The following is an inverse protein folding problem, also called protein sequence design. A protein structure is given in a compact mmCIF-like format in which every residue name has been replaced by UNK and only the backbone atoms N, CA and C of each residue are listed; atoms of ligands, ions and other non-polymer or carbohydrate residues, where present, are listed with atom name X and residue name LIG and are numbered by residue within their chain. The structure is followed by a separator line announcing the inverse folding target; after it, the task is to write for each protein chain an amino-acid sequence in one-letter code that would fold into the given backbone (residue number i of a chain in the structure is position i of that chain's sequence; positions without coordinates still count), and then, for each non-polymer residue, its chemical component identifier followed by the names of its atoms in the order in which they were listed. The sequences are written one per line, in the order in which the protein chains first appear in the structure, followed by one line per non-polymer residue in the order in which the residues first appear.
data_IF_022911655783
#
_entry.id   IF_022911655783
#
_cell.length_a   1.000
_cell.length_b   1.000
_cell.length_c   1.000
_cell.angle_alpha   90.00
_cell.angle_beta   90.00
_cell.angle_gamma   90.00
#
_symmetry.space_group_name_H-M   'P 1'
#
loop_
_entity.id
_entity.type
_entity.pdbx_description
1 polymer ?
#
# COMPACT_ATOMS: atom_id res chain seq x y z
N UNK A 1 -16.14 18.42 -2.31
CA UNK A 1 -14.30 18.85 -1.67
C UNK A 1 -13.44 18.11 -0.92
N UNK A 2 -15.07 16.72 0.02
CA UNK A 2 -14.45 15.94 0.92
C UNK A 2 -13.54 14.38 -0.01
N UNK A 3 -14.02 14.37 -0.68
CA UNK A 3 -13.71 13.16 -1.52
C UNK A 3 -12.36 13.29 -2.16
N UNK A 4 -12.27 14.72 -2.83
CA UNK A 4 -10.85 15.11 -3.68
C UNK A 4 -9.62 15.26 -2.31
N UNK A 5 -10.25 15.68 -1.33
CA UNK A 5 -9.01 15.61 -0.26
C UNK A 5 -8.64 13.73 -0.31
N UNK A 6 -9.81 13.09 0.01
CA UNK A 6 -9.73 12.00 0.91
C UNK A 6 -9.12 11.01 -0.25
N UNK A 7 -8.91 11.26 -1.92
CA UNK A 7 -7.79 10.66 -2.65
C UNK A 7 -6.86 11.61 -2.71
N UNK A 8 -6.24 12.88 -2.42
CA UNK A 8 -4.86 13.10 -2.40
C UNK A 8 -4.37 12.63 -1.31
N UNK A 9 -4.91 12.26 0.36
CA UNK A 9 -4.70 11.60 1.50
C UNK A 9 -3.83 10.27 1.30
N UNK A 10 -4.96 9.72 0.24
CA UNK A 10 -4.87 8.37 -0.13
C UNK A 10 -3.57 8.16 -1.28
N UNK A 11 -3.23 9.41 -1.43
CA UNK A 11 -1.66 9.26 -2.67
C UNK A 11 -0.94 9.20 -2.30
N UNK A 12 -0.88 10.36 -0.92
CA UNK A 12 0.28 10.24 -0.15
C UNK A 12 0.34 9.15 0.93
N UNK A 13 -0.39 8.85 1.33
CA UNK A 13 -0.77 7.27 2.37
C UNK A 13 -0.04 6.08 1.38
N UNK A 14 0.03 6.45 0.32
CA UNK A 14 0.90 4.90 -0.45
C UNK A 14 2.23 5.56 -0.71
N UNK A 15 2.46 6.21 -0.89
CA UNK A 15 4.05 6.66 -0.91
C UNK A 15 4.72 6.34 0.25
N UNK A 16 4.14 6.84 1.43
CA UNK A 16 4.41 6.37 2.61
C UNK A 16 4.66 5.07 2.68
N UNK A 17 3.96 4.19 2.40
CA UNK A 17 3.82 2.67 2.80
C UNK A 17 4.67 1.49 1.58
N UNK A 18 4.68 2.62 0.30
CA UNK A 18 6.09 2.13 -0.65
C UNK A 18 6.87 2.13 0.11
N UNK A 19 7.72 3.43 0.61
CA UNK A 19 8.71 3.68 1.34
C UNK A 19 9.19 2.65 2.48
N UNK A 20 7.75 2.70 3.37
CA UNK A 20 7.80 1.57 4.33
C UNK A 20 8.46 -0.14 3.88
N UNK A 21 7.82 -0.27 2.77
CA UNK A 21 7.89 -1.86 2.32
C UNK A 21 9.80 -1.32 1.32
N UNK A 22 9.61 -0.85 1.24
CA UNK A 22 11.48 -0.39 0.46
C UNK A 22 12.21 -1.31 1.79
N UNK A 23 11.70 0.04 2.82
CA UNK A 23 12.79 -0.19 4.10
C UNK A 23 12.51 -1.41 4.96
N UNK A 24 11.57 -2.15 4.79
CA UNK A 24 11.91 -3.48 5.35
C UNK A 24 11.94 -4.39 4.56
N UNK A 25 12.15 -4.84 3.25
CA UNK A 25 13.15 -5.43 2.30
C UNK A 25 14.62 -5.30 2.77
N UNK A 26 14.72 -4.05 3.16
CA UNK A 26 16.43 -4.02 3.08
C UNK A 26 16.82 -4.65 4.73
N UNK A 27 15.81 -4.23 5.70
CA UNK A 27 16.13 -4.92 6.93
C UNK A 27 15.94 -6.45 6.95
N UNK A 28 15.50 -6.79 6.06
CA UNK A 28 15.22 -8.58 5.77
C UNK A 28 16.72 -9.00 5.20
N UNK A 29 16.72 -8.15 4.24
CA UNK A 29 18.04 -8.62 3.53
C UNK A 29 19.50 -8.64 4.63
N UNK A 30 19.39 -7.59 5.27
CA UNK A 30 20.20 -6.99 6.09
C UNK A 30 20.62 -7.90 7.20
N UNK A 31 19.64 -8.43 7.88
CA UNK A 31 19.13 -9.16 9.23
C UNK A 31 19.45 -11.05 7.97
N UNK A 32 19.11 -11.29 6.87
CA UNK A 32 19.51 -12.59 6.37
C UNK A 32 21.16 -12.17 6.41
N UNK A 33 21.80 -11.55 5.67
CA UNK A 33 23.65 -11.17 5.64
C UNK A 33 24.06 -11.77 6.68
N UNK A 34 23.48 -11.08 8.13
CA UNK A 34 23.71 -11.26 9.47
C UNK A 34 23.77 -12.69 10.01
N UNK A 35 22.94 -13.03 9.49
CA UNK A 35 22.41 -14.54 9.67
C UNK A 35 23.60 -15.67 8.54
N UNK A 36 23.81 -15.45 7.72
CA UNK A 36 24.55 -15.91 7.18
C UNK A 36 26.53 -15.79 7.28
N UNK A 37 27.01 -15.12 7.84
CA UNK A 37 27.82 -14.10 8.77
C UNK A 37 28.21 -15.26 9.91
N UNK A 38 26.80 -15.94 10.57
CA UNK A 38 26.41 -16.13 12.01
C UNK A 38 26.54 -15.06 12.88
N UNK A 39 25.99 -14.04 12.58
CA UNK A 39 25.96 -12.89 13.38
C UNK A 39 24.37 -12.56 14.07
N UNK A 40 23.61 -13.42 13.58
CA UNK A 40 22.61 -13.41 13.58
C UNK A 40 21.45 -15.13 13.72
N UNK A 41 20.06 -15.10 14.11
CA UNK A 41 19.87 -16.36 14.26
C UNK A 41 18.50 -16.59 13.58
N UNK A 42 17.99 -17.38 13.54
CA UNK A 42 16.77 -17.76 12.10
C UNK A 42 15.71 -16.99 12.48
N UNK A 43 15.54 -17.27 13.50
CA UNK A 43 13.99 -16.38 14.67
C UNK A 43 14.14 -15.08 14.14
N UNK A 44 15.10 -14.27 14.17
CA UNK A 44 15.48 -13.49 13.73
C UNK A 44 15.42 -12.15 12.13
N UNK A 45 15.30 -13.36 11.43
CA UNK A 45 15.27 -13.46 10.01
C UNK A 45 13.76 -13.73 9.92
N UNK A 46 12.97 -15.40 10.25
CA UNK A 46 12.18 -15.05 10.40
C UNK A 46 11.03 -14.07 10.79
N UNK A 47 10.98 -12.76 12.21
CA UNK A 47 10.46 -11.89 12.38
C UNK A 47 11.41 -10.69 11.40
N UNK A 48 12.07 -10.67 11.13
CA UNK A 48 12.22 -9.64 9.37
C UNK A 48 11.49 -9.85 8.45
N UNK A 49 11.23 -11.25 8.30
CA UNK A 49 10.62 -11.53 6.80
C UNK A 49 8.71 -11.79 7.21
N UNK A 50 8.59 -11.82 8.57
CA UNK A 50 7.15 -11.63 8.93
C UNK A 50 7.04 -9.79 8.97
N UNK A 51 7.82 -8.68 9.16
CA UNK A 51 7.64 -7.61 9.03
C UNK A 51 7.59 -6.91 7.64
N UNK A 52 8.13 -7.48 6.85
CA UNK A 52 8.37 -7.21 5.31
C UNK A 52 7.30 -7.78 4.95
N UNK A 53 6.60 -8.98 5.52
CA UNK A 53 5.22 -8.98 4.62
C UNK A 53 4.13 -8.36 5.11
N UNK A 54 4.53 -8.17 6.12
CA UNK A 54 3.40 -6.95 7.34
C UNK A 54 3.44 -5.71 6.22
N UNK A 55 4.40 -5.35 5.93
CA UNK A 55 4.28 -3.77 5.34
C UNK A 55 4.21 -4.19 3.82
N UNK A 56 4.01 -5.26 3.15
CA UNK A 56 3.94 -5.34 1.71
C UNK A 56 1.98 -5.76 1.99
N UNK A 57 1.38 -6.09 2.41
CA UNK A 57 -0.03 -5.98 2.99
C UNK A 57 -0.30 -4.65 3.22
N UNK A 58 -0.01 -3.62 3.89
CA UNK A 58 -0.52 -2.79 4.37
C UNK A 58 -0.01 -1.98 3.15
N UNK A 59 1.21 -2.10 2.32
CA UNK A 59 1.05 -1.13 0.96
C UNK A 59 0.16 -1.65 -0.04
N UNK A 60 -0.37 -3.12 -0.14
CA UNK A 60 -1.66 -3.16 -0.75
C UNK A 60 -2.93 -2.85 -0.47
N UNK A 61 -3.10 -2.73 0.26
CA UNK A 61 -4.41 -2.12 1.17
C UNK A 61 -4.50 -0.78 1.07
N UNK A 62 -3.43 -0.14 0.94
CA UNK A 62 -3.28 1.25 0.51
C UNK A 62 -3.69 1.47 -0.72
N UNK A 63 -3.44 0.69 -1.98
CA UNK A 63 -3.58 0.71 -3.07
C UNK A 63 -5.09 0.80 -3.18
N UNK A 64 -5.27 -0.37 -2.65
CA UNK A 64 -7.26 -0.93 -2.54
C UNK A 64 -8.06 0.65 -2.14
N UNK A 65 -7.38 1.06 -0.47
CA UNK A 65 -7.76 2.39 -0.42
C UNK A 65 -8.08 3.19 -1.48
N UNK A 66 -6.75 3.51 -2.25
CA UNK A 66 -7.01 4.63 -3.17
C UNK A 66 -7.86 4.33 -4.47
N UNK A 67 -8.09 2.83 -4.61
CA UNK A 67 -8.87 2.80 -6.35
C UNK A 67 -10.63 3.09 -5.03
N UNK A 68 -10.76 2.81 -4.30
CA UNK A 68 -12.08 2.88 -3.14
C UNK A 68 -12.34 4.64 -3.00
N UNK A 69 -11.51 5.55 -3.16
CA UNK A 69 -11.58 6.69 -3.05
C UNK A 69 -11.88 7.32 -4.04
N UNK A 70 -10.93 6.91 -5.29
CA UNK A 70 -11.40 7.07 -6.55
C UNK A 70 -12.92 6.53 -6.97
N UNK A 71 -12.54 5.67 -6.63
CA UNK A 71 -14.96 5.41 -6.87
C UNK A 71 -15.58 6.24 -6.66
N UNK A 72 -15.79 6.45 -5.19
CA UNK A 72 -16.64 7.42 -4.32
C UNK A 72 -15.88 8.70 -5.35
N UNK A 73 -15.18 9.58 -5.44
CA UNK A 73 -15.05 10.48 -5.93
C UNK A 73 -15.50 10.66 -7.29
N UNK A 74 -15.87 9.72 -7.98
CA UNK A 74 -16.48 9.65 -9.12
C UNK A 74 -18.31 9.45 -9.58
N UNK A 75 -18.70 8.69 -8.21
CA UNK A 75 -19.69 8.56 -7.90
C UNK A 75 -20.72 10.04 -7.47
N UNK A 76 -19.55 11.16 -7.22
CA UNK A 76 -20.07 11.95 -6.45
C UNK A 76 -20.11 13.41 -7.62
N UNK A 77 -18.84 12.68 -8.46
CA UNK A 77 -19.00 14.08 -10.17
C UNK A 77 -19.80 13.55 -10.58
N UNK A 78 -21.24 12.54 -10.76
CA UNK A 78 -22.06 12.07 -11.21
C UNK A 78 -21.46 11.45 -12.83
N UNK A 79 -20.04 11.43 -13.05
CA UNK A 79 -19.53 11.12 -14.79
C UNK A 79 -18.99 9.53 -14.55
N UNK A 80 -19.84 8.38 -13.52
CA UNK A 80 -19.79 6.92 -13.34
C UNK A 80 -20.78 6.64 -14.39
N UNK A 81 -22.08 7.11 -14.46
CA UNK A 81 -22.76 6.73 -15.54
C UNK A 81 -22.39 6.71 -17.37
N UNK A 82 -21.56 7.90 -17.50
CA UNK A 82 -21.21 8.04 -18.92
C UNK A 82 -19.88 7.14 -18.74
N UNK A 83 -19.09 6.41 -18.05
CA UNK A 83 -18.10 6.27 -18.17
C UNK A 83 -18.62 4.56 -18.67
N UNK A 84 -19.10 4.09 -17.93
CA UNK A 84 -20.45 2.78 -17.94
C UNK A 84 -21.44 2.93 -18.95
N UNK A 85 -21.65 3.69 -19.66
CA UNK A 85 -22.08 4.00 -20.92
C UNK A 85 -23.87 3.54 -20.74
N UNK A 86 -24.06 4.08 -19.55
CA UNK A 86 -25.67 4.07 -19.16
C UNK A 86 -26.50 5.81 -19.34
N UNK A 87 -27.63 5.28 -20.20
CA UNK A 87 -27.93 6.71 -20.93
C UNK A 87 -29.97 6.05 -19.95
N UNK A 88 -30.51 7.05 -19.29
CA UNK A 88 -31.81 7.03 -19.08
C UNK A 88 -32.25 7.49 -20.07
N UNK A 89 -33.33 6.34 -21.11
CA UNK A 89 -34.30 7.57 -22.09
C UNK A 89 -35.18 8.61 -21.25
#
# INVERSE_FOLDING_TARGET
RIAVRNVTTAIEGISIRELATKLSIEEFEMEKAKFDAGLSTGRQVLEAQQRMDESRVDELQAKIDLLDAYSDLRELDGTSLDRYGIQFD
#
